data_IF_348987217051
#
_entry.id   IF_348987217051
#
_cell.length_a   1.000
_cell.length_b   1.000
_cell.length_c   1.000
_cell.angle_alpha   90.00
_cell.angle_beta   90.00
_cell.angle_gamma   90.00
#
_symmetry.space_group_name_H-M   'P 1'
#
loop_
_entity.id
_entity.type
_entity.pdbx_description
1 polymer ?
#
# COMPACT_ATOMS: atom_id res chain seq x y z
N UNK A 1 -21.69 46.91 1.74
CA UNK A 1 -20.95 45.91 2.77
C UNK A 1 -21.57 45.14 2.93
N UNK A 2 -22.67 44.47 2.74
CA UNK A 2 -23.24 43.08 3.63
C UNK A 2 -22.55 41.83 2.46
N UNK A 3 -22.51 42.49 1.19
CA UNK A 3 -21.85 41.43 -0.15
C UNK A 3 -20.33 41.32 -0.02
N UNK A 4 -19.44 42.31 1.13
CA UNK A 4 -18.05 41.63 1.00
C UNK A 4 -17.99 40.96 2.53
N UNK A 5 -19.11 40.90 3.14
CA UNK A 5 -18.88 39.59 4.56
C UNK A 5 -19.51 38.44 4.07
N UNK A 6 -20.47 38.76 2.67
CA UNK A 6 -20.92 36.91 2.79
C UNK A 6 -19.69 36.44 1.90
N UNK A 7 -18.71 37.25 0.75
CA UNK A 7 -17.27 37.21 -0.05
C UNK A 7 -16.30 36.43 1.65
N UNK A 8 -16.11 36.98 2.55
CA UNK A 8 -15.26 36.37 3.43
C UNK A 8 -15.69 35.10 4.31
N UNK A 9 -17.18 35.16 4.55
CA UNK A 9 -17.82 33.95 5.03
C UNK A 9 -17.78 32.67 4.14
N UNK A 10 -17.65 32.48 3.00
CA UNK A 10 -17.43 31.67 1.80
C UNK A 10 -15.91 31.13 2.24
N UNK A 11 -14.92 32.26 2.26
CA UNK A 11 -13.74 32.05 2.43
C UNK A 11 -12.73 31.02 3.59
N UNK A 12 -13.62 31.37 4.43
CA UNK A 12 -13.60 30.53 5.74
C UNK A 12 -13.96 29.28 5.43
N UNK A 13 -14.98 28.92 4.67
CA UNK A 13 -15.54 27.67 4.50
C UNK A 13 -15.07 26.64 3.51
N UNK A 14 -13.75 27.26 2.43
CA UNK A 14 -13.16 27.15 1.39
C UNK A 14 -11.78 26.05 1.77
N UNK A 15 -11.29 26.55 3.39
CA UNK A 15 -10.52 26.23 3.82
C UNK A 15 -10.07 24.74 4.00
N UNK A 16 -9.28 23.65 2.74
CA UNK A 16 -8.54 22.55 3.30
C UNK A 16 -7.76 22.51 3.85
N UNK A 17 -7.71 21.80 4.70
CA UNK A 17 -6.29 21.10 5.37
C UNK A 17 -5.00 21.08 4.67
N UNK A 18 -4.66 22.36 4.98
CA UNK A 18 -2.73 22.47 4.11
C UNK A 18 -1.73 21.53 4.08
N UNK A 19 -1.77 20.72 5.62
CA UNK A 19 -0.94 19.76 6.04
C UNK A 19 -1.19 18.60 5.73
N UNK A 20 -2.42 18.22 5.25
CA UNK A 20 -3.06 16.58 4.68
C UNK A 20 -2.32 16.72 3.50
N UNK A 21 -1.34 15.40 3.09
CA UNK A 21 -0.84 15.51 0.94
C UNK A 21 -2.79 15.16 0.82
N UNK A 22 -2.80 16.39 -0.23
CA UNK A 22 -3.93 15.84 -1.23
C UNK A 22 -3.43 14.51 -1.48
N UNK A 23 -4.68 13.87 -2.45
CA UNK A 23 -5.10 12.55 -3.28
C UNK A 23 -4.07 13.16 -4.72
N UNK A 24 -3.97 14.30 -4.44
CA UNK A 24 -3.05 14.98 -6.16
C UNK A 24 -2.20 14.89 -5.60
N UNK A 25 -1.39 14.97 -4.76
CA UNK A 25 0.43 14.63 -4.21
C UNK A 25 0.57 13.07 -4.23
N UNK A 26 -0.06 11.91 -4.34
CA UNK A 26 0.22 10.60 -4.79
C UNK A 26 0.91 10.80 -6.27
N UNK A 27 1.71 10.73 -6.23
CA UNK A 27 2.98 10.09 -7.46
C UNK A 27 2.89 8.22 -7.63
N UNK A 28 2.76 8.30 -8.88
CA UNK A 28 2.44 6.99 -8.72
C UNK A 28 3.47 6.48 -9.13
N UNK A 29 3.76 5.04 -8.04
CA UNK A 29 4.86 4.28 -7.90
C UNK A 29 5.80 3.94 -9.65
N UNK A 30 6.85 4.40 -9.61
CA UNK A 30 7.89 4.28 -10.55
C UNK A 30 8.49 2.88 -10.64
N UNK A 31 8.05 2.19 -11.74
CA UNK A 31 8.79 0.56 -11.81
C UNK A 31 9.84 0.94 -12.68
N UNK A 32 10.08 2.13 -13.00
CA UNK A 32 11.69 2.25 -13.57
C UNK A 32 12.85 2.06 -12.57
N UNK A 33 12.85 2.44 -11.44
CA UNK A 33 13.21 1.87 -10.42
C UNK A 33 13.50 0.48 -9.91
N UNK A 34 14.92 -0.04 -9.48
CA UNK A 34 15.16 -1.43 -9.75
C UNK A 34 14.47 -1.58 -7.86
N UNK A 35 14.76 -0.61 -7.03
CA UNK A 35 14.27 -0.87 -5.46
C UNK A 35 12.87 -0.84 -5.48
N UNK A 36 11.96 -0.13 -6.22
CA UNK A 36 10.46 -0.48 -6.23
C UNK A 36 9.96 -1.86 -7.08
N UNK A 37 10.79 -2.26 -7.82
CA UNK A 37 10.34 -3.53 -8.51
C UNK A 37 10.82 -4.62 -7.20
N UNK A 38 12.00 -4.33 -6.74
CA UNK A 38 12.43 -5.31 -5.47
C UNK A 38 11.16 -4.90 -4.14
N UNK A 39 10.83 -3.95 -3.86
CA UNK A 39 10.26 -4.02 -2.87
C UNK A 39 7.90 -4.71 -3.18
N UNK A 40 7.90 -4.01 -4.20
CA UNK A 40 6.60 -4.50 -4.45
C UNK A 40 6.19 -5.32 -5.44
N UNK A 41 7.31 -6.26 -6.17
CA UNK A 41 7.10 -7.27 -6.68
C UNK A 41 7.74 -8.35 -6.01
N UNK A 42 9.01 -8.29 -5.93
CA UNK A 42 9.85 -9.07 -5.76
C UNK A 42 9.76 -10.27 -4.19
N UNK A 43 9.63 -9.22 -3.45
CA UNK A 43 8.61 -9.83 -2.36
C UNK A 43 8.01 -10.35 -1.80
N UNK A 44 6.86 -9.59 -2.58
CA UNK A 44 5.40 -10.46 -2.49
C UNK A 44 5.70 -11.95 -3.45
N UNK A 45 6.15 -11.99 -4.19
CA UNK A 45 6.29 -13.27 -4.70
C UNK A 45 7.38 -14.47 -4.15
N UNK A 46 8.26 -13.53 -3.24
CA UNK A 46 9.27 -14.76 -2.48
C UNK A 46 8.05 -15.30 -1.21
N UNK A 47 7.48 -14.55 -0.94
CA UNK A 47 6.49 -14.59 0.54
C UNK A 47 6.04 -16.11 0.10
N UNK A 48 5.34 -15.68 -1.13
CA UNK A 48 4.67 -16.89 -2.02
C UNK A 48 5.11 -17.79 -2.16
N UNK A 49 6.38 -18.03 -2.51
CA UNK A 49 7.06 -19.36 -3.26
C UNK A 49 7.66 -20.22 -1.86
N UNK A 50 7.67 -18.91 -0.84
CA UNK A 50 8.18 -19.58 0.25
C UNK A 50 7.15 -20.05 1.13
N UNK A 51 5.96 -19.73 1.63
CA UNK A 51 4.54 -20.42 1.67
C UNK A 51 4.35 -21.53 1.23
N UNK A 52 4.55 -21.64 -0.63
CA UNK A 52 4.14 -22.56 -0.55
C UNK A 52 5.40 -24.08 -0.54
N UNK A 53 6.52 -23.72 -0.37
CA UNK A 53 7.66 -24.32 -0.15
C UNK A 53 7.26 -25.22 1.25
N UNK A 54 7.13 -24.52 2.42
CA UNK A 54 6.66 -24.20 3.48
C UNK A 54 5.58 -25.37 3.71
N UNK A 55 4.40 -24.92 2.73
CA UNK A 55 3.22 -25.67 3.15
C UNK A 55 3.60 -27.42 2.56
N UNK A 56 4.50 -27.12 1.47
CA UNK A 56 4.71 -28.80 1.07
C UNK A 56 5.64 -29.84 1.79
N UNK A 57 6.36 -29.14 2.45
CA UNK A 57 7.42 -29.72 3.72
C UNK A 57 6.30 -30.60 4.20
N UNK A 58 5.20 -29.70 5.01
CA UNK A 58 4.37 -29.90 6.01
C UNK A 58 3.82 -31.16 6.46
N UNK A 59 3.81 -31.10 4.18
CA UNK A 59 2.50 -32.28 3.78
C UNK A 59 3.35 -33.67 4.21
N UNK A 60 4.73 -33.65 3.68
CA UNK A 60 5.63 -34.78 3.46
C UNK A 60 6.00 -35.27 4.94
N UNK A 61 5.63 -33.79 5.83
CA UNK A 61 6.37 -34.69 7.57
C UNK A 61 5.11 -35.53 8.05
N UNK A 62 4.09 -35.58 7.40
CA UNK A 62 2.81 -35.69 8.00
C UNK A 62 2.48 -37.22 7.82
N UNK A 63 3.27 -37.39 6.24
CA UNK A 63 3.36 -38.84 4.91
C UNK A 63 4.53 -39.68 6.15
N UNK A 64 5.44 -38.74 6.44
CA UNK A 64 6.36 -39.86 7.12
C UNK A 64 6.13 -40.25 8.09
N UNK A 65 5.46 -39.56 9.26
CA UNK A 65 5.17 -40.17 10.74
C UNK A 65 4.09 -41.15 10.36
N UNK A 66 3.06 -41.31 9.45
CA UNK A 66 2.25 -42.18 9.23
C UNK A 66 2.14 -43.53 8.75
N UNK A 67 3.89 -43.56 8.39
CA UNK A 67 4.58 -44.90 7.63
C UNK A 67 5.18 -45.50 9.08
N UNK A 68 5.28 -44.94 10.19
CA UNK A 68 5.73 -45.35 11.26
C UNK A 68 4.89 -45.87 11.97
#
# INVERSE_FOLDING_TARGET
MFINAYISILSILHQAPQEIPKESDSEPVDFTDFDNILIYIIIPILIFILYFAWRQMKKRERDRRNRH
#
